data_IF_318318635710
#
_entry.id   IF_318318635710
#
_cell.length_a   1.000
_cell.length_b   1.000
_cell.length_c   1.000
_cell.angle_alpha   90.00
_cell.angle_beta   90.00
_cell.angle_gamma   90.00
#
_symmetry.space_group_name_H-M   'P 1'
#
loop_
_entity.id
_entity.type
_entity.pdbx_description
1 polymer ?
#
# COMPACT_ATOMS: atom_id res chain seq x y z
N UNK A 1 -10.06 -17.07 23.02
CA UNK A 1 -9.50 -16.00 23.92
C UNK A 1 -10.57 -14.69 22.66
N UNK A 2 -12.00 -13.68 23.10
CA UNK A 2 -12.04 -12.49 22.35
C UNK A 2 -11.23 -11.35 22.39
N UNK A 3 -10.93 -10.82 21.01
CA UNK A 3 -10.22 -9.23 21.54
C UNK A 3 -11.36 -8.18 21.50
N UNK A 4 -11.30 -7.73 22.78
CA UNK A 4 -11.85 -6.46 22.87
C UNK A 4 -12.14 -5.52 21.93
N UNK A 5 -12.95 -4.32 21.88
CA UNK A 5 -13.08 -3.74 20.49
C UNK A 5 -12.08 -2.83 20.67
N UNK A 6 -10.95 -2.53 21.92
CA UNK A 6 -10.19 -1.27 21.92
C UNK A 6 -9.22 -1.82 21.48
N UNK A 7 -8.95 -3.31 21.97
CA UNK A 7 -7.55 -4.40 21.10
C UNK A 7 -7.77 -4.14 19.98
N UNK A 8 -9.00 -4.79 19.19
CA UNK A 8 -9.24 -4.44 17.46
C UNK A 8 -8.81 -3.07 16.72
N UNK A 9 -9.26 -2.03 17.18
CA UNK A 9 -9.43 -0.52 16.50
C UNK A 9 -8.09 -0.39 17.17
N UNK A 10 -7.49 -0.78 18.23
CA UNK A 10 -5.57 -0.45 18.39
C UNK A 10 -4.96 -0.63 16.75
N UNK A 11 -5.32 -1.91 17.06
CA UNK A 11 -4.50 -3.56 16.26
C UNK A 11 -4.77 -2.65 14.55
N UNK A 12 -6.06 -2.24 14.48
CA UNK A 12 -6.49 -1.68 12.93
C UNK A 12 -5.62 -0.95 12.51
N UNK A 13 -5.29 0.65 13.38
CA UNK A 13 -4.71 1.41 13.59
C UNK A 13 -3.26 1.18 13.06
N UNK A 14 -2.46 0.21 13.52
CA UNK A 14 -1.10 -0.15 13.89
C UNK A 14 -0.98 -0.84 12.84
N UNK A 15 -1.84 -1.57 11.90
CA UNK A 15 -1.81 -2.95 11.19
C UNK A 15 -1.83 -2.06 9.67
N UNK A 16 -2.88 -0.30 9.57
CA UNK A 16 -3.51 0.18 8.41
C UNK A 16 -2.47 1.64 8.08
N UNK A 17 -2.42 2.36 7.12
CA UNK A 17 -2.63 3.66 7.11
C UNK A 17 -2.73 4.18 5.79
N UNK A 18 -3.25 5.44 5.94
CA UNK A 18 -4.17 6.27 4.83
C UNK A 18 -3.39 6.38 3.29
N UNK A 19 -3.96 6.70 2.56
CA UNK A 19 -2.97 7.08 1.12
C UNK A 19 -1.95 8.07 1.17
N UNK A 20 -2.98 9.42 1.98
CA UNK A 20 -2.43 10.44 2.63
C UNK A 20 -1.17 10.67 3.18
N UNK A 21 -1.07 9.81 4.07
CA UNK A 21 0.11 9.39 5.26
C UNK A 21 1.11 8.80 4.57
N UNK A 22 0.94 8.10 3.30
CA UNK A 22 1.89 7.11 2.71
C UNK A 22 2.54 7.96 1.88
N UNK A 23 1.66 9.25 1.43
CA UNK A 23 2.37 10.90 -0.24
C UNK A 23 3.08 11.32 0.98
N UNK A 24 2.81 11.76 2.35
CA UNK A 24 3.22 12.32 3.17
C UNK A 24 4.83 11.71 4.19
N UNK A 25 4.82 10.95 3.89
CA UNK A 25 6.24 9.87 4.27
C UNK A 25 7.41 10.66 4.03
N UNK A 26 8.43 10.86 4.80
CA UNK A 26 9.56 11.30 4.48
C UNK A 26 10.34 10.26 3.39
N UNK A 27 10.79 11.02 2.50
CA UNK A 27 11.35 9.63 1.17
C UNK A 27 12.51 8.66 1.92
N UNK A 28 12.25 7.69 1.79
CA UNK A 28 12.94 6.23 2.19
C UNK A 28 12.60 5.54 3.28
N UNK A 29 11.39 5.92 3.91
CA UNK A 29 11.42 5.92 5.69
C UNK A 29 10.19 4.66 5.23
N UNK A 30 9.60 4.19 3.73
CA UNK A 30 8.82 3.39 3.95
C UNK A 30 9.06 2.88 2.47
N UNK A 31 8.62 1.27 2.73
CA UNK A 31 8.99 0.49 1.42
C UNK A 31 7.41 0.48 0.93
N UNK A 32 7.31 0.53 -0.03
CA UNK A 32 5.59 0.81 -0.66
C UNK A 32 6.13 -0.73 -1.63
N UNK A 33 5.11 -1.18 -1.05
CA UNK A 33 5.06 -2.40 -2.19
C UNK A 33 3.55 -2.66 -2.95
N UNK A 34 3.80 -2.82 -4.45
CA UNK A 34 2.43 -3.03 -4.97
C UNK A 34 2.56 -4.99 -5.45
N UNK A 35 1.52 -5.44 -4.63
CA UNK A 35 1.59 -6.86 -4.32
C UNK A 35 0.22 -7.25 -6.16
N UNK A 36 -0.23 -6.22 -6.81
CA UNK A 36 -0.96 -7.02 -7.73
C UNK A 36 0.10 -7.81 -8.91
N UNK A 37 -0.65 -8.26 -10.18
CA UNK A 37 0.09 -9.06 -11.03
C UNK A 37 0.64 -7.99 -11.90
N UNK A 38 1.50 -8.23 -12.95
CA UNK A 38 2.43 -7.73 -13.63
C UNK A 38 1.26 -6.78 -14.57
N UNK A 39 0.12 -7.39 -14.79
CA UNK A 39 -0.23 -6.35 -15.92
C UNK A 39 -0.75 -5.46 -15.09
N UNK A 40 -1.02 -5.58 -14.05
CA UNK A 40 -1.77 -4.18 -13.26
C UNK A 40 -0.76 -2.93 -12.89
N UNK A 41 0.61 -3.66 -12.86
CA UNK A 41 1.30 -2.63 -12.22
C UNK A 41 1.96 -2.28 -13.70
N UNK A 42 2.41 -3.17 -14.75
CA UNK A 42 2.65 -2.31 -15.95
C UNK A 42 1.79 -1.27 -16.49
N UNK A 43 0.38 -1.43 -15.83
CA UNK A 43 -0.83 -0.38 -16.55
C UNK A 43 -0.63 1.06 -15.84
N UNK A 44 -0.05 0.96 -14.41
CA UNK A 44 0.07 2.43 -13.72
C UNK A 44 0.41 1.61 -12.43
N UNK A 45 1.35 2.54 -11.81
CA UNK A 45 1.35 2.03 -10.13
C UNK A 45 2.08 3.37 -9.24
N UNK A 46 2.39 3.63 -8.18
CA UNK A 46 2.99 4.08 -7.29
C UNK A 46 4.35 4.91 -7.47
N UNK A 47 4.33 5.87 -8.16
CA UNK A 47 6.03 6.09 -8.07
C UNK A 47 7.18 5.45 -6.98
N UNK A 48 8.03 4.88 -7.28
CA UNK A 48 8.86 4.32 -6.42
C UNK A 48 8.54 3.13 -5.42
N UNK A 49 7.19 2.86 -5.89
CA UNK A 49 7.06 1.41 -5.26
C UNK A 49 7.99 0.67 -5.94
N UNK A 50 8.00 -0.44 -4.86
CA UNK A 50 8.57 -2.05 -5.25
C UNK A 50 7.33 -3.19 -5.83
N UNK A 51 7.80 -3.83 -6.98
CA UNK A 51 6.07 -4.38 -6.90
C UNK A 51 6.85 -6.26 -6.99
N UNK A 52 6.46 -6.55 -6.02
CA UNK A 52 6.29 -8.25 -5.90
C UNK A 52 4.56 -8.60 -5.83
N UNK A 53 3.97 -9.77 -6.44
CA UNK A 53 3.26 -10.02 -6.65
C UNK A 53 2.99 -11.04 -5.19
N UNK A 54 1.86 -11.14 -4.77
CA UNK A 54 1.25 -11.71 -3.45
C UNK A 54 1.90 -13.23 -3.12
N UNK A 55 1.40 -13.79 -3.69
CA UNK A 55 2.71 -15.19 -4.43
C UNK A 55 3.75 -15.14 -4.52
N UNK A 56 4.83 -14.83 -4.70
CA UNK A 56 6.07 -14.43 -4.73
C UNK A 56 6.24 -13.96 -3.45
N UNK A 57 6.56 -13.69 -2.90
CA UNK A 57 6.09 -12.93 -1.74
C UNK A 57 7.51 -13.72 -0.52
N UNK A 58 7.39 -14.24 -0.39
CA UNK A 58 7.93 -15.81 0.45
C UNK A 58 8.95 -16.09 -0.25
N UNK A 59 9.18 -15.95 -1.68
CA UNK A 59 10.26 -16.63 -2.29
C UNK A 59 11.04 -15.03 -2.70
N UNK A 60 10.96 -13.78 -2.96
CA UNK A 60 11.81 -12.62 -2.81
C UNK A 60 11.61 -11.86 -2.17
N UNK A 61 10.87 -11.04 -1.11
CA UNK A 61 11.15 -10.05 0.05
C UNK A 61 12.26 -10.62 0.60
N UNK A 62 13.00 -11.18 0.94
CA UNK A 62 14.32 -11.05 1.83
C UNK A 62 15.40 -10.61 1.08
N UNK A 63 14.84 -11.02 -0.43
CA UNK A 63 16.24 -10.37 -1.40
C UNK A 63 16.09 -9.32 -2.29
N UNK A 64 14.83 -8.33 -2.03
CA UNK A 64 14.71 -7.15 -2.81
C UNK A 64 14.20 -6.10 -1.39
N UNK A 65 13.79 -6.44 -0.77
CA UNK A 65 13.45 -5.68 0.82
C UNK A 65 14.08 -5.97 2.59
N UNK A 66 15.29 -4.84 2.71
CA UNK A 66 16.22 -5.43 4.01
C UNK A 66 14.89 -5.87 5.07
N UNK A 67 15.81 -6.48 5.81
CA UNK A 67 15.29 -7.16 7.04
C UNK A 67 14.94 -5.62 7.87
N UNK A 68 14.12 -5.52 8.70
CA UNK A 68 13.34 -4.03 9.90
C UNK A 68 13.43 -2.53 8.86
N UNK A 69 13.03 -3.05 7.25
CA UNK A 69 12.42 -2.18 6.85
C UNK A 69 10.33 -1.98 7.30
N UNK A 70 10.11 -0.69 7.16
CA UNK A 70 8.90 -0.38 7.27
C UNK A 70 8.17 -0.47 5.82
N UNK A 71 7.48 -1.71 5.72
CA UNK A 71 6.60 -1.88 4.54
C UNK A 71 5.13 -1.88 4.52
N UNK A 72 4.60 -1.06 3.40
CA UNK A 72 3.78 -1.04 3.51
C UNK A 72 2.85 -1.94 1.95
N UNK A 73 1.97 -2.20 2.44
CA UNK A 73 1.38 -3.26 0.82
C UNK A 73 0.24 -2.05 0.22
N UNK A 74 0.33 -2.47 -1.13
CA UNK A 74 -1.04 -2.03 -1.43
C UNK A 74 -2.03 -2.80 -2.31
N UNK A 75 -3.25 -2.76 -3.11
CA UNK A 75 -3.72 -3.77 -4.06
C UNK A 75 -4.46 -2.96 -4.84
N UNK A 76 -6.03 -2.97 -5.14
CA UNK A 76 -6.51 -2.44 -5.97
C UNK A 76 -7.49 -1.17 -5.61
N UNK A 77 -8.31 -1.31 -4.14
CA UNK A 77 -9.17 -0.50 -3.48
C UNK A 77 -9.79 -1.31 -2.56
N UNK A 78 -10.56 -0.61 -2.03
CA UNK A 78 -11.03 -0.62 -0.58
C UNK A 78 -12.09 -2.49 -0.55
N UNK A 79 -12.76 -2.84 -1.65
CA UNK A 79 -13.39 -4.34 -2.09
C UNK A 79 -11.94 -5.39 -1.99
N UNK A 80 -10.74 -5.23 -2.12
CA UNK A 80 -10.12 -5.82 -2.44
C UNK A 80 -9.05 -6.25 -1.21
N UNK A 81 -9.29 -7.48 -1.20
CA UNK A 81 -8.43 -7.98 0.18
C UNK A 81 -6.78 -8.72 -0.03
N UNK A 82 -6.63 -7.60 -1.26
CA UNK A 82 -5.17 -8.26 -2.19
C UNK A 82 -4.04 -7.86 -0.59
N UNK A 83 -3.98 -6.61 -0.59
CA UNK A 83 -3.21 -6.40 0.62
C UNK A 83 -3.44 -6.96 1.93
N UNK A 84 -4.28 -7.39 1.97
CA UNK A 84 -4.51 -8.05 3.56
C UNK A 84 -3.61 -9.69 3.45
N UNK A 85 -3.89 -10.38 2.48
CA UNK A 85 -3.02 -11.31 1.83
C UNK A 85 -1.41 -11.12 1.87
N UNK A 86 -1.30 -10.08 1.47
CA UNK A 86 -0.15 -9.93 1.45
C UNK A 86 0.59 -9.11 2.56
N UNK A 87 0.17 -8.54 2.97
CA UNK A 87 0.42 -8.16 4.93
C UNK A 87 0.96 -9.08 5.63
N UNK A 88 -0.63 -10.33 5.62
CA UNK A 88 0.07 -11.68 5.76
C UNK A 88 1.24 -12.16 5.70
N UNK A 89 1.08 -12.38 4.21
CA UNK A 89 3.04 -12.99 4.31
C UNK A 89 3.91 -12.17 4.47
N UNK A 90 4.25 -10.83 4.26
CA UNK A 90 5.60 -10.03 4.89
C UNK A 90 5.29 -10.25 6.33
N UNK A 91 4.14 -9.97 7.38
CA UNK A 91 4.11 -10.64 8.92
C UNK A 91 5.06 -11.88 9.22
N UNK A 92 4.32 -12.77 8.51
CA UNK A 92 4.88 -14.13 8.48
C UNK A 92 6.72 -14.48 8.26
N UNK A 93 7.09 -13.79 7.46
CA UNK A 93 8.41 -13.35 7.58
C UNK A 93 9.22 -12.42 8.40
N UNK A 94 8.48 -11.84 9.09
CA UNK A 94 9.03 -11.06 10.48
C UNK A 94 8.81 -9.55 9.73
N UNK A 95 8.64 -9.10 9.04
CA UNK A 95 8.60 -7.66 8.68
C UNK A 95 7.64 -7.15 9.55
N UNK A 96 8.14 -5.79 9.74
CA UNK A 96 6.79 -4.99 10.35
C UNK A 96 6.05 -4.15 9.03
N UNK A 97 5.11 -4.49 9.12
CA UNK A 97 4.27 -4.26 7.82
C UNK A 97 2.85 -3.42 8.09
N UNK A 98 2.04 -2.60 6.94
CA UNK A 98 0.61 -1.77 7.44
C UNK A 98 0.36 -1.94 5.71
N UNK A 99 -0.72 -2.13 5.76
CA UNK A 99 -1.70 -2.43 4.11
C UNK A 99 -2.22 -0.80 4.26
N UNK A 100 -2.05 0.00 3.01
CA UNK A 100 -2.16 1.24 2.70
C UNK A 100 -3.63 0.96 2.54
N UNK A 101 -4.86 1.45 3.40
CA UNK A 101 -6.29 1.31 2.99
C UNK A 101 -7.03 2.16 1.48
N UNK A 102 -7.84 1.63 0.82
CA UNK A 102 -8.38 2.41 -0.01
C UNK A 102 -7.69 1.74 -1.10
N UNK A 103 -6.39 1.51 -1.25
CA UNK A 103 -5.50 1.01 -2.44
C UNK A 103 -5.24 2.18 -3.24
N UNK A 104 -4.66 1.68 -4.88
CA UNK A 104 -4.17 2.53 -6.00
C UNK A 104 -5.42 3.44 -6.21
N UNK A 105 -6.71 2.95 -5.88
CA UNK A 105 -8.17 3.91 -6.28
C UNK A 105 -7.87 5.01 -5.55
N UNK A 106 -8.13 5.03 -4.21
CA UNK A 106 -7.99 6.02 -3.57
C UNK A 106 -6.52 6.62 -3.38
N UNK A 107 -5.61 6.47 -3.98
CA UNK A 107 -4.35 7.00 -4.24
C UNK A 107 -4.46 7.85 -5.35
N UNK A 108 -5.24 7.64 -6.45
CA UNK A 108 -5.49 8.26 -7.48
C UNK A 108 -6.54 8.83 -7.27
N UNK A 109 -7.57 8.96 -6.91
CA UNK A 109 -8.69 9.63 -6.44
C UNK A 109 -8.86 10.87 -5.88
N UNK A 110 -7.66 10.99 -4.70
CA UNK A 110 -6.73 11.80 -3.89
C UNK A 110 -5.87 12.24 -4.81
N UNK A 111 -5.88 12.41 -6.39
CA UNK A 111 -4.82 13.39 -6.80
C UNK A 111 -3.74 13.25 -7.31
N UNK A 112 -3.55 11.97 -5.97
CA UNK A 112 -1.63 11.55 -6.08
C UNK A 112 -1.02 11.22 -7.71
N UNK A 113 0.13 10.86 -7.93
CA UNK A 113 0.70 10.69 -8.76
C UNK A 113 0.99 9.27 -9.38
N UNK A 114 0.55 8.82 -10.50
CA UNK A 114 0.87 7.48 -10.80
C UNK A 114 1.79 7.65 -12.53
N UNK A 115 2.77 6.64 -11.75
CA UNK A 115 3.59 6.03 -13.35
C UNK A 115 2.77 4.91 -13.58
N UNK A 116 2.74 5.41 -15.38
CA UNK A 116 2.62 4.68 -16.73
C UNK A 116 3.40 4.52 -17.82
N UNK A 117 2.79 3.73 -18.83
CA UNK A 117 4.05 3.49 -19.83
C UNK A 117 4.01 4.80 -20.60
N UNK A 118 2.63 6.06 -20.39
CA UNK A 118 3.35 7.32 -20.89
C UNK A 118 3.78 7.94 -20.29
N UNK A 119 4.13 7.79 -19.25
CA UNK A 119 4.51 8.90 -18.34
C UNK A 119 4.05 9.12 -16.29
N UNK A 120 4.17 10.15 -16.31
CA UNK A 120 3.38 9.93 -14.99
C UNK A 120 1.80 11.10 -15.26
N UNK A 121 1.25 10.12 -14.73
CA UNK A 121 -0.16 11.01 -14.45
C UNK A 121 -0.70 11.11 -13.17
N UNK A 122 -1.52 12.61 -13.27
CA UNK A 122 -2.42 13.10 -12.20
C UNK A 122 -3.67 13.03 -12.86
N UNK A 123 -4.84 12.62 -11.62
CA UNK A 123 -6.02 13.45 -11.92
C UNK A 123 -6.93 13.96 -11.23
N UNK A 124 -7.73 14.90 -11.15
CA UNK A 124 -8.26 15.97 -10.50
C UNK A 124 -8.26 15.44 -8.64
N UNK A 125 -8.38 15.94 -8.15
CA UNK A 125 -8.83 15.37 -6.32
C UNK A 125 -10.06 15.28 -6.59
N UNK A 126 -11.08 14.06 -6.30
CA UNK A 126 -12.32 14.05 -6.04
C UNK A 126 -12.75 14.76 -4.48
N UNK A 127 -13.55 15.35 -4.24
CA UNK A 127 -14.51 15.78 -3.38
C UNK A 127 -14.76 15.00 -2.41
N UNK A 128 -15.11 13.46 -3.16
CA UNK A 128 -15.66 12.46 -1.87
C UNK A 128 -14.53 11.83 -1.22
N UNK A 129 -13.78 12.27 -1.56
CA UNK A 129 -12.90 10.87 -1.06
C UNK A 129 -11.32 11.75 -0.22
N UNK A 130 -11.09 13.01 -0.31
CA UNK A 130 -10.25 14.07 -0.26
C UNK A 130 -10.88 15.32 0.24
N UNK A 131 -10.31 16.00 1.26
CA UNK A 131 -10.88 17.54 1.70
C UNK A 131 -9.66 17.98 0.85
N UNK A 132 -10.42 19.18 0.05
CA UNK A 132 -9.94 19.91 -0.91
C UNK A 132 -9.46 20.67 0.11
N UNK A 133 -7.96 21.33 -0.14
CA UNK A 133 -7.28 22.79 0.41
C UNK A 133 -8.37 23.85 0.05
N UNK A 134 -8.62 24.49 0.90
CA UNK A 134 -9.30 25.97 0.16
C UNK A 134 -8.59 26.63 -0.69
#
# INVERSE_FOLDING_TARGET
MSMSAAEYFRAKLECEIDVMDVADATPGSLVVVDTRRQSSWDHGHIPGAVHIPTAQIPALAADVIPAGSQVVVYSWGPGCNGSTLAALAFAELGYSVREMIGGIEYWIRNGLPVETPAGVVQTEPDALVTAHPA
#
